data_IF_182090883889
#
_entry.id   IF_182090883889
#
_cell.length_a   1.000
_cell.length_b   1.000
_cell.length_c   1.000
_cell.angle_alpha   90.00
_cell.angle_beta   90.00
_cell.angle_gamma   90.00
#
_symmetry.space_group_name_H-M   'P 1'
#
loop_
_entity.id
_entity.type
_entity.pdbx_description
1 polymer ?
#
# COMPACT_ATOMS: atom_id res chain seq x y z
N UNK A 1 -7.59 -4.39 5.51
CA UNK A 1 -6.07 -4.21 5.29
C UNK A 1 -5.71 -3.98 3.92
N UNK A 2 -5.18 -2.94 3.35
CA UNK A 2 -4.62 -2.83 1.78
C UNK A 2 -3.15 -2.04 2.28
N UNK A 3 -1.95 -2.95 2.30
CA UNK A 3 -0.53 -1.79 1.94
C UNK A 3 0.03 -1.82 0.79
N UNK A 4 -0.45 -0.95 0.08
CA UNK A 4 0.29 -0.64 -1.23
C UNK A 4 1.45 -1.04 -1.40
N UNK A 5 2.47 -1.29 -2.38
CA UNK A 5 3.66 -1.14 -2.90
C UNK A 5 3.70 0.02 -3.94
N UNK A 6 2.24 0.47 -4.39
CA UNK A 6 2.35 1.60 -5.31
C UNK A 6 2.34 3.15 -4.69
N UNK A 7 2.79 3.70 -5.58
CA UNK A 7 3.16 5.19 -4.69
C UNK A 7 1.84 5.69 -3.93
N UNK A 8 1.63 6.38 -3.41
CA UNK A 8 0.61 6.59 -2.92
C UNK A 8 -0.39 7.99 -3.77
N UNK A 9 0.34 8.51 -4.42
CA UNK A 9 0.29 9.35 -5.65
C UNK A 9 -1.25 8.96 -6.84
N UNK A 10 -1.32 7.55 -6.94
CA UNK A 10 -1.96 6.89 -7.86
C UNK A 10 -3.35 6.97 -7.26
N UNK A 11 -3.61 6.93 -5.99
CA UNK A 11 -4.67 6.47 -4.77
C UNK A 11 -5.48 7.80 -5.09
N UNK A 12 -6.71 7.50 -5.38
CA UNK A 12 -8.34 8.45 -5.35
C UNK A 12 -7.90 8.73 -3.66
N UNK A 13 -9.01 9.91 -3.08
CA UNK A 13 -9.22 10.47 -2.18
C UNK A 13 -9.43 9.69 -1.31
N UNK A 14 -10.23 8.63 -1.00
CA UNK A 14 -10.64 7.64 -0.24
C UNK A 14 -9.93 6.90 0.09
N UNK A 15 -8.79 6.42 -1.24
CA UNK A 15 -7.69 5.41 -1.12
C UNK A 15 -6.82 6.10 0.05
N UNK A 16 -6.30 7.09 -0.48
CA UNK A 16 -5.24 7.75 0.46
C UNK A 16 -5.34 7.92 1.86
N UNK A 17 -7.00 8.05 2.50
CA UNK A 17 -7.30 8.13 3.88
C UNK A 17 -6.95 6.72 4.29
N UNK A 18 -8.16 5.89 3.53
CA UNK A 18 -8.03 4.36 3.93
C UNK A 18 -6.59 3.97 4.19
N UNK A 19 -5.32 4.05 3.15
CA UNK A 19 -4.56 3.82 3.14
C UNK A 19 -3.30 4.05 4.75
N UNK A 20 -3.71 5.67 5.11
CA UNK A 20 -3.10 6.45 6.23
C UNK A 20 -3.90 5.31 7.58
N UNK A 21 -4.96 5.08 7.40
CA UNK A 21 -6.15 4.07 8.59
C UNK A 21 -5.31 2.89 8.63
N UNK A 22 -5.28 2.16 7.58
CA UNK A 22 -4.39 1.01 7.41
C UNK A 22 -3.46 0.87 7.73
N UNK A 23 -2.30 1.84 7.16
CA UNK A 23 -1.01 1.78 7.99
C UNK A 23 -0.73 1.75 9.09
N UNK A 24 -1.77 2.51 10.09
CA UNK A 24 -1.60 2.93 11.36
C UNK A 24 -1.97 1.61 11.71
N UNK A 25 -2.65 0.83 11.17
CA UNK A 25 -3.27 -0.39 12.47
C UNK A 25 -2.53 -1.43 12.22
N UNK A 26 -1.59 -1.82 10.89
CA UNK A 26 -0.56 -2.48 10.61
C UNK A 26 0.51 -1.99 11.85
N UNK A 27 0.84 -0.51 11.48
CA UNK A 27 2.15 -0.41 13.28
C UNK A 27 1.23 -1.18 14.42
N UNK A 28 0.44 -0.86 14.94
CA UNK A 28 -0.67 -1.11 15.95
C UNK A 28 -0.35 -2.97 16.31
N UNK A 29 -0.67 -3.51 14.91
CA UNK A 29 -0.20 -4.92 14.72
C UNK A 29 1.31 -5.42 15.10
N UNK A 30 2.15 -4.75 14.42
CA UNK A 30 3.62 -4.87 14.64
C UNK A 30 4.08 -4.71 16.26
N UNK A 31 3.38 -3.57 16.56
CA UNK A 31 3.58 -2.88 17.92
C UNK A 31 2.73 -4.06 19.12
N UNK A 32 2.26 -5.39 18.48
CA UNK A 32 1.04 -6.00 19.51
C UNK A 32 0.29 -4.94 20.25
N UNK A 33 0.10 -4.28 19.83
CA UNK A 33 -1.25 -3.22 20.51
C UNK A 33 -2.57 -3.60 19.93
N UNK A 34 -2.47 -5.01 19.16
CA UNK A 34 -4.11 -6.07 18.20
C UNK A 34 -4.74 -6.58 18.72
N UNK A 35 -5.57 -7.02 19.03
CA UNK A 35 -6.00 -8.55 18.89
C UNK A 35 -6.47 -9.19 17.22
N UNK A 36 -6.93 -7.81 16.76
CA UNK A 36 -7.34 -8.77 14.99
C UNK A 36 -6.19 -8.20 14.19
N UNK A 37 -6.00 -8.81 13.19
CA UNK A 37 -5.18 -9.02 12.05
C UNK A 37 -3.68 -9.06 12.16
N UNK A 38 -3.98 -9.87 13.34
CA UNK A 38 -2.42 -10.17 13.71
C UNK A 38 -1.77 -11.18 12.58
N UNK A 39 -2.97 -12.24 11.84
CA UNK A 39 -2.13 -12.89 10.96
C UNK A 39 -2.51 -12.05 9.51
N UNK A 40 -2.51 -11.32 9.51
CA UNK A 40 -2.48 -10.38 7.75
C UNK A 40 -1.39 -10.86 6.53
N UNK A 41 -1.47 -11.16 5.87
CA UNK A 41 -0.64 -11.91 4.91
C UNK A 41 0.58 -10.18 4.56
N UNK A 42 0.25 -9.73 4.30
CA UNK A 42 0.25 -8.11 4.07
C UNK A 42 1.50 -7.71 4.75
N UNK A 43 1.66 -8.32 6.15
CA UNK A 43 2.58 -7.91 7.13
C UNK A 43 3.57 -8.72 6.91
N UNK A 44 3.71 -9.67 6.40
CA UNK A 44 4.81 -10.25 6.59
C UNK A 44 5.64 -10.38 6.11
N UNK A 45 5.67 -9.36 4.75
CA UNK A 45 7.53 -8.60 4.41
C UNK A 45 7.18 -7.66 5.01
N UNK A 46 6.84 -6.71 6.31
CA UNK A 46 7.69 -6.22 7.31
C UNK A 46 7.59 -7.13 8.60
N UNK A 47 7.57 -7.73 8.64
CA UNK A 47 8.11 -8.62 9.82
C UNK A 47 9.26 -9.38 9.89
N UNK A 48 9.61 -9.63 8.02
CA UNK A 48 10.63 -10.29 7.28
C UNK A 48 11.89 -8.81 7.05
N UNK A 49 11.24 -7.51 7.01
CA UNK A 49 12.11 -6.62 7.49
C UNK A 49 13.07 -6.89 8.26
N UNK A 50 14.46 -6.35 9.30
CA UNK A 50 15.16 -6.11 10.25
C UNK A 50 14.96 -5.46 11.44
N UNK A 51 14.13 -4.20 10.54
CA UNK A 51 13.09 -3.21 11.65
C UNK A 51 12.03 -3.17 11.56
N UNK A 52 11.09 -4.08 11.61
CA UNK A 52 9.64 -3.75 11.29
C UNK A 52 9.11 -2.60 11.35
N UNK A 53 9.15 -2.00 12.60
CA UNK A 53 8.64 -0.87 13.00
C UNK A 53 9.08 0.36 12.48
N UNK A 54 10.77 0.56 11.78
CA UNK A 54 10.96 1.43 11.49
C UNK A 54 10.59 1.61 9.72
N UNK A 55 10.32 -0.01 9.37
CA UNK A 55 9.76 -0.05 7.41
C UNK A 55 8.42 0.34 8.02
N UNK A 56 7.32 -0.07 8.73
CA UNK A 56 6.09 0.75 8.68
C UNK A 56 6.32 2.18 9.08
N UNK A 57 7.30 3.01 10.07
CA UNK A 57 6.50 4.03 9.89
C UNK A 57 7.82 5.25 8.79
N UNK A 58 8.44 4.40 8.09
CA UNK A 58 8.83 4.92 6.68
C UNK A 58 7.86 4.93 5.59
N UNK A 59 7.32 3.54 5.71
CA UNK A 59 5.89 3.63 4.81
C UNK A 59 5.04 4.83 5.19
N UNK A 60 4.27 4.92 6.55
CA UNK A 60 3.16 5.94 6.72
C UNK A 60 3.88 7.55 6.37
N UNK A 61 5.29 7.77 6.38
CA UNK A 61 6.09 8.81 6.63
C UNK A 61 5.88 9.09 4.80
N UNK A 62 5.97 8.61 4.07
CA UNK A 62 5.93 8.62 2.41
C UNK A 62 4.40 9.03 2.11
N UNK A 63 3.29 8.31 2.87
CA UNK A 63 1.83 8.45 3.33
C UNK A 63 1.39 9.77 3.24
N UNK A 64 1.93 10.18 4.52
CA UNK A 64 1.76 11.65 5.19
C UNK A 64 2.31 12.86 4.28
N UNK A 65 3.79 12.27 3.65
CA UNK A 65 4.19 13.43 2.14
C UNK A 65 3.24 13.72 1.28
N UNK A 66 2.50 12.45 0.91
CA UNK A 66 1.43 12.95 -0.57
C UNK A 66 0.09 13.20 0.00
N UNK A 67 -0.03 13.15 1.29
CA UNK A 67 -1.32 13.85 2.00
C UNK A 67 -1.10 15.35 2.05
N UNK A 68 -0.07 15.35 3.24
CA UNK A 68 0.41 17.07 3.31
C UNK A 68 0.53 17.78 1.52
N UNK A 69 1.20 17.29 0.71
CA UNK A 69 1.21 17.88 -0.60
C UNK A 69 0.51 18.30 -1.71
N UNK A 70 -1.13 16.83 -0.93
CA UNK A 70 -2.52 17.25 -1.80
C UNK A 70 -3.17 18.21 -0.76
N UNK A 71 -2.93 18.85 0.33
CA UNK A 71 -3.93 19.44 1.23
C UNK A 71 -4.29 18.99 2.13
N UNK A 72 -4.47 17.49 2.59
CA UNK A 72 -4.50 16.95 3.90
C UNK A 72 -4.05 16.74 4.82
N UNK A 73 -4.46 16.83 6.67
CA UNK A 73 -3.42 17.32 7.52
C UNK A 73 -3.63 15.77 8.24
N UNK A 74 -2.79 14.79 8.05
CA UNK A 74 -2.43 13.46 8.66
C UNK A 74 -2.06 14.01 9.92
N UNK A 75 -2.32 13.27 11.17
CA UNK A 75 -1.35 13.72 12.13
C UNK A 75 0.00 12.57 12.30
N UNK A 76 1.05 13.52 12.39
CA UNK A 76 2.24 13.37 11.88
C UNK A 76 2.49 12.33 13.76
N UNK A 77 2.29 12.92 14.49
CA UNK A 77 2.50 12.83 16.27
C UNK A 77 2.15 10.68 15.76
N UNK A 78 1.73 10.50 14.99
CA UNK A 78 1.19 8.78 15.15
C UNK A 78 2.28 8.03 14.89
N UNK A 79 3.52 8.36 14.14
CA UNK A 79 4.42 8.12 13.30
C UNK A 79 5.44 8.44 13.55
N UNK A 80 6.83 7.49 13.45
CA UNK A 80 8.11 8.15 14.23
C UNK A 80 9.14 8.64 12.89
N UNK A 81 9.40 9.47 12.58
CA UNK A 81 9.97 10.10 11.32
C UNK A 81 11.70 8.80 11.15
N UNK A 82 11.28 8.44 10.41
CA UNK A 82 12.78 7.23 10.44
C UNK A 82 13.47 6.72 8.51
N UNK A 83 13.76 6.74 8.46
CA UNK A 83 14.54 5.79 7.41
C UNK A 83 14.87 4.75 7.20
N UNK A 84 14.24 3.85 6.48
CA UNK A 84 14.42 2.19 6.61
C UNK A 84 14.43 1.96 5.39
N UNK A 85 15.68 0.67 5.86
CA UNK A 85 16.09 0.26 4.43
C UNK A 85 14.75 -0.58 3.61
N UNK A 86 15.32 -0.58 2.14
CA UNK A 86 14.09 -0.97 1.15
C UNK A 86 13.28 -2.34 1.26
N UNK A 87 12.13 -2.30 1.00
CA UNK A 87 11.83 -3.81 0.99
C UNK A 87 11.36 -4.31 -0.62
N UNK A 88 11.73 -5.54 -0.85
CA UNK A 88 11.69 -6.22 -1.92
C UNK A 88 10.14 -6.46 -2.59
N UNK A 89 9.89 -5.90 -3.38
CA UNK A 89 8.76 -6.33 -4.30
C UNK A 89 8.98 -6.40 -5.84
N UNK A 90 8.27 -7.88 -5.67
CA UNK A 90 8.19 -8.70 -7.34
C UNK A 90 7.44 -7.58 -8.45
N UNK A 91 7.94 -7.73 -10.12
CA UNK A 91 7.34 -7.04 -10.86
C UNK A 91 5.55 -7.86 -11.41
N UNK A 92 5.48 -8.89 -10.86
CA UNK A 92 4.31 -9.49 -10.68
C UNK A 92 3.25 -9.10 -9.92
N UNK A 93 3.84 -9.11 -8.53
CA UNK A 93 3.26 -8.27 -7.59
C UNK A 93 2.47 -7.02 -7.57
N UNK A 94 3.70 -5.78 -8.12
CA UNK A 94 3.49 -4.54 -8.69
C UNK A 94 2.28 -4.36 -9.63
N UNK A 95 2.42 -5.36 -10.34
CA UNK A 95 1.46 -5.37 -11.76
C UNK A 95 0.07 -5.53 -11.32
N UNK A 96 0.14 -6.72 -10.70
CA UNK A 96 -1.38 -7.31 -9.88
C UNK A 96 -1.94 -6.03 -8.93
N UNK A 97 -1.14 -5.44 -8.43
CA UNK A 97 -1.53 -4.30 -7.44
C UNK A 97 -2.13 -3.19 -7.92
N UNK A 98 -1.83 -2.98 -9.50
CA UNK A 98 -1.45 -1.57 -10.23
C UNK A 98 -3.20 -2.34 -10.96
N UNK A 99 -3.44 -3.06 -11.40
CA UNK A 99 -4.18 -3.96 -12.37
C UNK A 99 -5.92 -3.77 -11.18
N UNK A 100 -5.51 -4.06 -9.78
CA UNK A 100 -6.58 -3.80 -8.60
C UNK A 100 -6.57 -2.26 -8.28
N UNK A 101 -5.84 -1.06 -8.33
CA UNK A 101 -6.04 -0.22 -8.09
C UNK A 101 -6.79 0.15 -9.25
N UNK A 102 -6.42 0.12 -10.64
CA UNK A 102 -7.20 0.56 -11.80
C UNK A 102 -8.88 0.07 -11.54
N UNK A 103 -9.43 -1.08 -11.69
CA UNK A 103 -10.65 -1.91 -11.45
C UNK A 103 -11.19 -0.91 -10.18
N UNK A 104 -10.47 -0.81 -9.32
CA UNK A 104 -10.94 -0.03 -8.05
C UNK A 104 -11.54 1.46 -8.72
N UNK A 105 -10.13 2.08 -9.53
CA UNK A 105 -10.23 3.62 -9.33
C UNK A 105 -11.61 4.00 -10.68
N UNK A 106 -11.61 2.73 -11.68
CA UNK A 106 -12.74 2.96 -12.69
C UNK A 106 -14.31 3.08 -11.98
N UNK A 107 -14.36 2.22 -11.53
CA UNK A 107 -15.99 2.11 -10.52
C UNK A 107 -16.38 3.53 -9.90
N UNK A 108 -15.22 3.97 -8.83
CA UNK A 108 -15.24 4.60 -7.70
C UNK A 108 -14.64 6.40 -8.45
N UNK A 109 -13.93 6.38 -9.05
CA UNK A 109 -13.08 7.44 -9.00
C UNK A 109 -12.32 7.74 -10.71
N UNK A 110 -13.66 7.81 -12.03
CA UNK A 110 -13.59 7.70 -13.33
C UNK A 110 -12.12 8.58 -13.37
N UNK A 111 -12.30 9.78 -13.37
CA UNK A 111 -11.09 11.22 -13.37
C UNK A 111 -10.25 10.34 -13.58
N UNK A 112 -9.82 9.93 -12.27
CA UNK A 112 -8.39 9.54 -11.72
C UNK A 112 -8.03 8.05 -12.58
N UNK A 113 -8.89 7.28 -12.80
CA UNK A 113 -8.70 6.33 -13.42
C UNK A 113 -8.41 6.94 -14.95
N UNK A 114 -9.22 7.69 -15.66
CA UNK A 114 -8.35 8.16 -16.75
C UNK A 114 -7.21 8.80 -17.19
N UNK A 115 -6.79 9.37 -15.73
CA UNK A 115 -5.50 10.06 -15.78
C UNK A 115 -4.28 8.96 -15.91
N UNK A 116 -4.67 7.70 -14.90
CA UNK A 116 -3.56 6.51 -14.98
C UNK A 116 -3.53 5.63 -15.78
N UNK A 117 -4.80 5.18 -16.48
CA UNK A 117 -5.20 3.68 -17.51
C UNK A 117 -4.10 3.51 -18.77
N UNK A 118 -3.45 5.13 -18.54
CA UNK A 118 -2.65 4.22 -20.13
C UNK A 118 -1.14 4.63 -19.51
N UNK A 119 -0.94 4.78 -17.99
CA UNK A 119 0.03 4.37 -17.40
C UNK A 119 0.64 2.99 -17.62
N UNK A 120 2.08 3.03 -18.16
CA UNK A 120 2.65 1.73 -18.53
C UNK A 120 3.96 0.96 -17.27
N UNK A 121 4.28 2.00 -16.39
CA UNK A 121 5.26 1.63 -15.75
C UNK A 121 4.56 2.47 -14.30
N UNK A 122 3.92 1.77 -13.32
CA UNK A 122 3.52 2.45 -11.78
C UNK A 122 4.62 2.70 -10.89
N UNK A 123 4.54 3.99 -10.18
CA UNK A 123 5.86 4.66 -9.53
C UNK A 123 5.35 3.58 -8.29
N UNK A 124 6.40 2.88 -7.37
CA UNK A 124 6.46 2.07 -6.62
C UNK A 124 6.52 3.28 -5.44
N UNK A 125 5.83 2.81 -4.06
CA UNK A 125 6.02 3.78 -3.22
C UNK A 125 7.48 3.74 -2.71
N UNK A 126 8.20 4.80 -1.94
CA UNK A 126 9.72 4.63 -1.75
C UNK A 126 10.53 3.76 -0.50
N UNK A 127 9.72 3.21 0.22
CA UNK A 127 10.24 2.19 0.62
C UNK A 127 10.56 0.85 0.31
N UNK A 128 9.73 0.91 -1.32
CA UNK A 128 10.15 -0.70 -2.42
C UNK A 128 11.37 -0.41 -3.46
N UNK A 129 11.89 -1.75 -3.49
CA UNK A 129 12.49 -1.66 -4.47
C UNK A 129 12.19 -2.65 -5.40
N UNK A 130 11.91 -2.36 -6.55
CA UNK A 130 11.17 -3.45 -8.07
C UNK A 130 12.60 -5.03 -8.05
N UNK A 131 11.94 -5.36 -7.95
CA UNK A 131 12.73 -7.01 -8.43
C UNK A 131 11.89 -8.24 -9.68
N UNK A 132 12.75 -8.69 -10.89
CA UNK A 132 12.03 -9.41 -11.42
C UNK A 132 11.18 -10.82 -10.56
N UNK A 133 10.31 -10.94 -10.71
CA UNK A 133 9.66 -12.36 -10.23
C UNK A 133 7.71 -12.28 -10.29
N UNK A 134 7.24 -13.76 -9.73
CA UNK A 134 5.79 -13.55 -9.88
C UNK A 134 5.09 -12.90 -8.73
N UNK A 135 3.84 -12.81 -8.75
CA UNK A 135 3.16 -12.53 -7.81
C UNK A 135 3.73 -13.09 -6.19
N UNK A 136 3.05 -11.98 -5.29
CA UNK A 136 3.29 -12.77 -4.06
C UNK A 136 2.76 -14.01 -3.18
N UNK A 137 3.20 -14.96 -2.83
CA UNK A 137 2.22 -16.21 -2.53
C UNK A 137 1.46 -15.88 -1.66
N UNK A 138 1.69 -14.84 -0.43
CA UNK A 138 0.48 -14.28 0.43
C UNK A 138 -0.61 -13.06 -0.30
N UNK A 139 -0.48 -12.90 -1.55
CA UNK A 139 -1.23 -12.27 -2.48
C UNK A 139 -2.77 -13.70 -2.32
N UNK A 140 -3.84 -13.29 -1.55
CA UNK A 140 -4.96 -14.09 -1.57
C UNK A 140 -5.58 -13.62 -3.10
N UNK A 141 -6.07 -14.61 -3.37
CA UNK A 141 -6.52 -14.65 -4.64
C UNK A 141 -7.88 -13.98 -4.26
N UNK A 142 -8.43 -12.59 -4.46
CA UNK A 142 -9.41 -12.38 -4.33
C UNK A 142 -10.73 -13.11 -5.35
N UNK A 143 -11.12 -14.06 -5.10
CA UNK A 143 -12.38 -14.40 -5.76
C UNK A 143 -12.92 -13.13 -6.59
N UNK A 144 -12.87 -13.51 -7.94
CA UNK A 144 -13.73 -12.42 -8.89
C UNK A 144 -14.48 -13.32 -8.68
N UNK A 145 -15.97 -12.88 -7.86
CA UNK A 145 -17.11 -13.59 -8.01
C UNK A 145 -17.42 -13.18 -8.93
N UNK A 146 -17.41 -14.27 -10.34
CA UNK A 146 -17.78 -14.11 -11.64
C UNK A 146 -19.89 -14.25 -11.58
N UNK A 147 -20.48 -12.58 -11.83
CA UNK A 147 -21.57 -12.51 -12.21
C UNK A 147 -21.95 -13.84 -13.54
N UNK A 148 -21.96 -15.05 -13.14
CA UNK A 148 -22.47 -15.62 -14.41
C UNK A 148 -23.82 -15.23 -14.68
N UNK A 149 -24.51 -15.18 -15.82
CA UNK A 149 -25.77 -14.81 -16.41
C UNK A 149 -26.90 -14.92 -15.93
#
# INVERSE_FOLDING_TARGET
>A
MRLWSLHPRHLDARGIVALWREGLLARAVLRGETRGYTHHPQLDRFRAHPLPLDAIDAYLGAVLAEADARGYHFDATKITRVAAASIVVTAGQRDREWQHLLAKLEARAPDVHRRWRNTVTPDLHPLFTLQPGPVADWERAGVVAGRTP
#
